data_IF_302084417587
#
_entry.id   IF_302084417587
#
_cell.length_a   1.000
_cell.length_b   1.000
_cell.length_c   1.000
_cell.angle_alpha   90.00
_cell.angle_beta   90.00
_cell.angle_gamma   90.00
#
_symmetry.space_group_name_H-M   'P 1'
#
loop_
_entity.id
_entity.type
_entity.pdbx_description
1 polymer ?
#
# COMPACT_ATOMS: atom_id res chain seq x y z
N UNK A 1 13.34 -31.37 2.95
CA UNK A 1 12.53 -29.90 4.43
C UNK A 1 12.55 -28.70 3.35
N UNK A 2 10.98 -28.61 2.89
CA UNK A 2 10.62 -27.53 2.73
C UNK A 2 10.37 -26.64 3.54
N UNK A 3 10.94 -25.83 4.16
CA UNK A 3 10.86 -24.34 5.18
C UNK A 3 10.26 -23.46 4.21
N UNK A 4 8.45 -23.55 4.48
CA UNK A 4 7.60 -23.08 3.92
C UNK A 4 8.65 -21.56 3.71
N UNK A 5 8.28 -20.81 2.60
CA UNK A 5 8.75 -19.08 2.29
C UNK A 5 8.17 -18.38 3.02
N UNK A 6 8.74 -17.59 4.00
CA UNK A 6 8.43 -16.57 4.32
C UNK A 6 7.85 -15.75 3.92
N UNK A 7 6.88 -14.99 3.99
CA UNK A 7 5.78 -14.22 3.34
C UNK A 7 5.95 -12.71 3.65
N UNK A 8 6.30 -11.67 3.26
CA UNK A 8 6.08 -10.37 3.35
C UNK A 8 5.22 -9.71 3.30
N UNK A 9 5.11 -8.99 4.13
CA UNK A 9 4.15 -8.03 4.23
C UNK A 9 4.54 -6.30 3.95
N UNK A 10 4.60 -5.63 2.37
CA UNK A 10 5.68 -4.53 1.91
C UNK A 10 4.54 -3.18 2.60
N UNK A 11 5.21 -2.25 3.06
CA UNK A 11 4.26 -1.26 2.95
C UNK A 11 4.82 -0.27 2.16
N UNK A 12 4.27 0.43 1.37
CA UNK A 12 4.22 1.73 0.00
C UNK A 12 3.68 2.50 0.82
N UNK A 13 4.63 3.58 0.99
CA UNK A 13 3.86 4.98 1.49
C UNK A 13 4.85 5.42 -0.13
N UNK A 14 3.36 6.60 -0.60
CA UNK A 14 3.44 6.96 -2.06
C UNK A 14 3.00 8.53 -1.42
N UNK A 15 3.09 8.70 -3.04
CA UNK A 15 2.25 10.15 -3.15
C UNK A 15 1.87 10.60 -5.05
N UNK A 16 2.56 10.26 -5.60
CA UNK A 16 2.70 10.50 -7.07
C UNK A 16 2.64 9.08 -7.99
N UNK A 17 2.69 9.30 -9.13
CA UNK A 17 2.85 7.88 -10.26
C UNK A 17 1.46 6.66 -9.74
N UNK A 18 0.73 6.86 -10.31
CA UNK A 18 -0.65 5.78 -9.68
C UNK A 18 -0.11 4.67 -10.96
N UNK A 19 0.70 4.95 -11.73
CA UNK A 19 0.89 4.03 -12.71
C UNK A 19 2.31 2.80 -12.04
N UNK A 20 3.21 3.30 -11.87
CA UNK A 20 4.42 2.99 -10.80
C UNK A 20 3.96 2.00 -9.87
N UNK A 21 2.91 2.55 -9.06
CA UNK A 21 2.42 2.28 -7.39
C UNK A 21 1.68 1.02 -8.25
N UNK A 22 0.71 0.89 -9.29
CA UNK A 22 -0.08 -0.16 -9.76
C UNK A 22 0.83 -1.16 -10.33
N UNK A 23 1.90 -0.78 -11.10
CA UNK A 23 2.92 -2.29 -11.70
C UNK A 23 3.73 -2.65 -10.05
N UNK A 24 4.14 -2.14 -9.48
CA UNK A 24 4.66 -2.00 -8.05
C UNK A 24 4.13 -3.40 -7.28
N UNK A 25 2.63 -2.97 -6.87
CA UNK A 25 2.09 -3.87 -6.45
C UNK A 25 1.56 -5.23 -6.88
N UNK A 26 1.71 -5.31 -8.22
CA UNK A 26 1.68 -6.48 -9.65
C UNK A 26 2.55 -7.12 -9.20
N UNK A 27 3.79 -6.46 -9.40
CA UNK A 27 5.27 -7.35 -9.48
C UNK A 27 5.17 -7.77 -8.17
N UNK A 28 5.62 -6.92 -6.80
CA UNK A 28 5.76 -7.79 -5.33
C UNK A 28 4.74 -8.54 -5.28
N UNK A 29 3.22 -8.60 -5.61
CA UNK A 29 1.93 -9.87 -5.29
C UNK A 29 2.63 -11.23 -5.86
N UNK A 30 3.34 -10.82 -7.15
CA UNK A 30 3.48 -12.59 -7.85
C UNK A 30 3.78 -13.63 -6.99
N UNK A 31 4.89 -13.50 -5.77
CA UNK A 31 5.30 -14.58 -4.74
C UNK A 31 4.49 -14.78 -3.82
N UNK A 32 3.41 -14.45 -3.91
CA UNK A 32 2.07 -14.33 -2.77
C UNK A 32 2.45 -13.64 -1.56
N UNK A 33 3.01 -12.87 -1.66
CA UNK A 33 3.31 -11.38 -0.33
C UNK A 33 2.21 -10.42 -0.86
N UNK A 34 2.15 -9.70 0.47
CA UNK A 34 0.99 -9.05 0.49
C UNK A 34 1.59 -6.95 0.75
N UNK A 35 0.94 -6.28 0.25
CA UNK A 35 1.19 -4.83 -0.01
C UNK A 35 0.05 -4.53 0.36
N UNK A 36 0.45 -3.43 1.67
CA UNK A 36 -0.76 -2.17 2.05
C UNK A 36 -0.07 -0.69 1.56
N UNK A 37 -0.77 -0.19 0.56
CA UNK A 37 -0.01 1.01 0.46
C UNK A 37 -1.27 2.46 0.68
N UNK A 38 -0.44 3.25 1.49
CA UNK A 38 -0.96 4.59 1.76
C UNK A 38 -0.61 5.43 0.54
N UNK A 39 -1.51 6.56 -0.06
CA UNK A 39 -1.38 7.30 -1.39
C UNK A 39 -1.78 8.45 -0.20
N UNK A 40 -0.84 9.49 -0.54
CA UNK A 40 -1.04 10.70 0.31
C UNK A 40 -2.30 11.99 0.23
N UNK A 41 -2.63 12.35 1.07
CA UNK A 41 -4.28 12.85 1.10
C UNK A 41 -4.04 14.43 0.46
N UNK A 42 -2.87 14.79 0.20
CA UNK A 42 -2.75 16.25 -0.72
C UNK A 42 -3.06 15.49 -2.21
N UNK A 43 -2.43 14.79 -2.13
CA UNK A 43 -2.10 14.07 -3.93
C UNK A 43 -3.51 13.94 -4.39
N UNK A 44 -3.56 14.20 -5.71
CA UNK A 44 -5.17 14.14 -6.68
C UNK A 44 -5.78 13.19 -6.36
N UNK A 45 -6.91 13.64 -6.32
CA UNK A 45 -8.34 12.26 -5.85
C UNK A 45 -8.21 11.30 -7.35
N UNK A 46 -8.40 11.87 -8.14
CA UNK A 46 -8.16 11.28 -9.60
C UNK A 46 -6.81 9.98 -9.67
N UNK A 47 -5.75 9.93 -9.17
CA UNK A 47 -4.78 9.36 -8.86
C UNK A 47 -5.16 8.35 -7.76
N UNK A 48 -5.43 9.25 -6.69
CA UNK A 48 -6.10 7.80 -5.66
C UNK A 48 -7.19 6.75 -6.34
N UNK A 49 -8.37 7.67 -6.96
CA UNK A 49 -9.51 6.32 -8.09
C UNK A 49 -8.79 5.57 -8.50
N UNK A 50 -7.62 5.75 -9.39
CA UNK A 50 -7.07 4.82 -10.26
C UNK A 50 -6.16 3.74 -9.42
N UNK A 51 -5.48 4.61 -8.71
CA UNK A 51 -4.54 3.13 -7.80
C UNK A 51 -6.17 2.38 -7.35
N UNK A 52 -6.59 2.72 -6.31
CA UNK A 52 -8.36 1.74 -6.22
C UNK A 52 -8.75 1.66 -6.79
N UNK A 53 -9.35 1.57 -8.05
CA UNK A 53 -9.48 1.19 -8.79
C UNK A 53 -8.74 0.13 -10.09
N UNK A 54 -7.46 -0.19 -10.00
CA UNK A 54 -6.98 -1.39 -10.11
C UNK A 54 -6.31 -2.35 -9.27
N UNK A 55 -6.06 -1.78 -8.01
CA UNK A 55 -5.74 -2.60 -6.65
C UNK A 55 -7.33 -3.66 -6.34
N UNK A 56 -8.13 -3.46 -7.25
CA UNK A 56 -9.64 -4.20 -6.65
C UNK A 56 -9.40 -5.89 -7.16
N UNK A 57 -8.42 -6.23 -8.61
CA UNK A 57 -8.26 -7.12 -9.21
C UNK A 57 -6.96 -8.01 -7.99
N UNK A 58 -6.24 -6.99 -7.31
CA UNK A 58 -5.03 -7.55 -6.64
C UNK A 58 -5.02 -8.25 -5.02
N UNK A 59 -6.20 -9.34 -5.00
CA UNK A 59 -6.58 -9.67 -3.30
C UNK A 59 -5.09 -9.15 -2.64
N UNK A 60 -3.95 -9.75 -3.13
CA UNK A 60 -2.61 -9.13 -1.87
C UNK A 60 -2.77 -7.96 -1.75
N UNK A 61 -3.47 -7.13 -2.28
CA UNK A 61 -3.01 -5.60 -2.03
C UNK A 61 -4.28 -4.74 -1.35
N UNK A 62 -3.73 -3.92 -0.03
CA UNK A 62 -4.92 -3.56 0.54
C UNK A 62 -4.37 -1.75 0.42
N UNK A 63 -5.39 -0.49 -0.10
CA UNK A 63 -5.20 0.96 0.08
C UNK A 63 -5.69 0.63 1.63
N UNK A 64 -4.82 1.71 2.25
CA UNK A 64 -4.77 2.39 3.31
C UNK A 64 -5.96 3.29 3.45
N UNK A 65 -7.15 3.47 3.53
CA UNK A 65 -8.37 3.91 3.91
C UNK A 65 -8.51 5.46 4.54
N UNK A 66 -7.97 5.53 5.92
CA UNK A 66 -7.53 6.86 7.06
C UNK A 66 -5.67 7.40 6.19
N UNK A 67 -6.41 8.38 5.06
CA UNK A 67 -5.23 8.76 4.44
C UNK A 67 -4.67 10.02 5.02
N UNK A 68 -3.45 10.43 5.28
CA UNK A 68 -3.36 11.27 5.75
C UNK A 68 -2.12 12.64 5.17
N UNK A 69 -2.34 13.92 5.21
CA UNK A 69 -1.33 14.95 4.46
C UNK A 69 -0.28 14.92 5.09
N UNK A 70 0.62 14.52 4.04
CA UNK A 70 2.26 13.75 4.66
C UNK A 70 2.68 15.58 4.54
N UNK A 71 4.01 15.31 5.58
CA UNK A 71 4.57 16.52 5.72
C UNK A 71 6.38 16.01 5.74
N UNK A 72 7.02 16.68 4.93
CA UNK A 72 8.48 16.29 4.99
C UNK A 72 9.20 16.08 5.65
N UNK A 73 9.77 15.05 6.52
CA UNK A 73 10.08 15.03 7.78
C UNK A 73 9.39 14.89 8.91
N UNK A 74 8.33 15.50 8.62
CA UNK A 74 7.07 15.51 9.92
C UNK A 74 6.36 13.72 10.12
N UNK A 75 6.05 14.14 11.76
CA UNK A 75 4.92 12.86 12.03
C UNK A 75 4.24 12.22 11.60
N UNK A 76 3.62 12.90 10.41
CA UNK A 76 2.29 12.30 9.55
C UNK A 76 2.70 11.78 8.66
N UNK A 77 4.31 11.51 8.34
CA UNK A 77 4.98 10.04 7.94
C UNK A 77 4.74 9.16 7.88
N UNK A 78 5.30 9.13 10.07
CA UNK A 78 5.28 7.72 11.09
C UNK A 78 3.91 7.49 10.91
N UNK A 79 2.10 8.48 11.31
CA UNK A 79 1.20 8.27 11.69
C UNK A 79 0.52 7.40 9.68
N UNK A 80 1.17 7.49 8.85
CA UNK A 80 1.17 7.37 7.42
C UNK A 80 1.20 5.89 7.53
N UNK A 81 2.46 5.74 8.00
CA UNK A 81 3.03 4.42 8.25
C UNK A 81 2.54 3.40 9.10
N UNK A 82 2.03 3.71 10.21
CA UNK A 82 1.00 2.92 11.28
C UNK A 82 -0.21 2.72 10.73
N UNK A 83 -0.54 3.42 9.48
CA UNK A 83 -2.05 3.28 9.28
C UNK A 83 -1.78 2.47 8.93
N UNK A 84 -0.94 2.05 7.57
CA UNK A 84 -0.67 1.41 6.56
C UNK A 84 -0.25 -0.23 7.32
N UNK A 85 0.50 -0.34 8.28
CA UNK A 85 0.17 -1.52 9.13
C UNK A 85 -0.79 -1.99 9.72
N UNK A 86 -1.56 -0.92 10.55
CA UNK A 86 -3.16 -1.58 10.97
C UNK A 86 -4.13 -1.91 9.55
N UNK A 87 -3.99 -1.67 8.94
CA UNK A 87 -4.24 -1.53 7.42
C UNK A 87 -4.05 -3.19 7.57
N UNK A 88 -2.91 -3.76 6.88
CA UNK A 88 -2.49 -4.96 6.55
C UNK A 88 -2.99 -5.98 7.64
N UNK A 89 -2.47 -5.39 9.42
CA UNK A 89 -2.74 -6.03 9.93
C UNK A 89 -4.45 -6.66 9.83
N UNK A 90 -5.23 -5.97 9.84
CA UNK A 90 -6.82 -6.10 9.67
C UNK A 90 -7.50 -7.02 8.51
N UNK A 91 -6.18 -7.57 7.59
CA UNK A 91 -6.63 -7.56 6.33
C UNK A 91 -5.97 -8.70 5.16
N UNK A 92 -4.53 -8.95 6.01
CA UNK A 92 -3.40 -10.22 5.49
C UNK A 92 -3.73 -11.60 6.67
N UNK A 93 -3.42 -12.35 6.07
CA UNK A 93 -3.93 -13.88 6.63
C UNK A 93 -2.69 -13.47 8.02
#
# INVERSE_FOLDING_TARGET
>A
MDCPMPKIAYLLLCHEDPDAIIEQARYLTKSGNYIAIHFDRRSPTAAYRKIRNALADIPNAALCRKRVKCAWGGWSLVQATLNMLRTGLAVFP
#
